data_IF_841157877829
#
_entry.id   IF_841157877829
#
_cell.length_a   1.000
_cell.length_b   1.000
_cell.length_c   1.000
_cell.angle_alpha   90.00
_cell.angle_beta   90.00
_cell.angle_gamma   90.00
#
_symmetry.space_group_name_H-M   'P 1'
#
loop_
_entity.id
_entity.type
_entity.pdbx_description
1 polymer ?
#
# COMPACT_ATOMS: atom_id res chain seq x y z
N UNK A 1 49.82 2.53 -4.10
CA UNK A 1 49.30 1.51 -4.61
C UNK A 1 48.02 1.15 -4.47
N UNK A 2 47.15 1.55 -3.32
CA UNK A 2 45.76 1.21 -2.82
C UNK A 2 44.92 1.53 -3.39
N UNK A 3 44.51 2.59 -4.34
CA UNK A 3 43.76 2.86 -5.44
C UNK A 3 43.47 2.09 -6.82
N UNK A 4 44.70 1.02 -7.35
CA UNK A 4 43.98 0.18 -7.97
C UNK A 4 42.90 -1.17 -7.56
N UNK A 5 42.91 -1.63 -6.59
CA UNK A 5 42.42 -2.74 -5.65
C UNK A 5 40.80 -2.14 -6.09
N UNK A 6 40.71 -0.92 -4.93
CA UNK A 6 38.78 -0.88 -5.43
C UNK A 6 38.23 -0.79 -6.34
N UNK A 7 39.01 0.02 -7.64
CA UNK A 7 38.28 0.06 -8.88
C UNK A 7 38.05 -1.64 -9.39
N UNK A 8 39.03 -2.45 -9.64
CA UNK A 8 38.40 -4.00 -10.07
C UNK A 8 37.12 -4.35 -9.03
N UNK A 9 37.43 -4.37 -8.14
CA UNK A 9 36.47 -4.81 -6.67
C UNK A 9 35.03 -4.34 -7.41
N UNK A 10 35.14 -3.20 -8.08
CA UNK A 10 33.59 -2.08 -8.49
C UNK A 10 33.14 -2.75 -10.05
N UNK A 11 34.49 -3.13 -10.53
CA UNK A 11 34.20 -3.70 -11.93
C UNK A 11 33.57 -5.16 -12.05
N UNK A 12 34.17 -5.76 -10.60
CA UNK A 12 33.01 -7.54 -10.43
C UNK A 12 31.99 -7.10 -10.32
N UNK A 13 31.45 -6.27 -9.11
CA UNK A 13 30.11 -6.61 -8.79
C UNK A 13 29.12 -5.80 -9.87
N UNK A 14 29.54 -4.67 -10.51
CA UNK A 14 28.49 -4.78 -12.29
C UNK A 14 28.47 -5.55 -12.85
N UNK A 15 29.37 -6.35 -13.63
CA UNK A 15 29.33 -7.47 -13.56
C UNK A 15 28.24 -8.75 -13.58
N UNK A 16 27.84 -8.64 -12.08
CA UNK A 16 27.03 -9.88 -11.78
C UNK A 16 25.05 -8.72 -10.84
N UNK A 17 25.84 -7.65 -11.23
CA UNK A 17 24.59 -6.88 -10.79
C UNK A 17 23.64 -7.27 -12.58
N UNK A 18 22.21 -7.50 -11.91
CA UNK A 18 21.40 -7.28 -13.10
C UNK A 18 20.65 -5.92 -13.89
N UNK A 19 20.59 -5.99 -14.67
CA UNK A 19 20.43 -4.48 -15.41
C UNK A 19 19.52 -3.42 -14.79
N UNK A 20 19.84 -2.19 -14.29
CA UNK A 20 18.73 -2.06 -13.45
C UNK A 20 17.14 -2.14 -14.05
N UNK A 21 16.51 -2.69 -13.52
CA UNK A 21 15.37 -2.70 -13.38
C UNK A 21 14.42 -1.57 -12.42
N UNK A 22 13.50 -1.17 -13.47
CA UNK A 22 12.79 -0.51 -12.53
C UNK A 22 11.49 -1.18 -11.12
N UNK A 23 12.84 -0.97 -10.37
CA UNK A 23 13.04 -1.90 -8.93
C UNK A 23 11.36 -1.24 -8.08
N UNK A 24 11.02 -0.21 -8.10
CA UNK A 24 9.97 1.05 -7.40
C UNK A 24 8.48 1.03 -8.72
N UNK A 25 8.72 0.37 -10.04
CA UNK A 25 7.74 0.88 -10.65
C UNK A 25 7.04 1.65 -11.18
N UNK A 26 8.13 2.85 -11.28
CA UNK A 26 8.36 4.53 -11.60
C UNK A 26 7.78 4.53 -12.97
N UNK A 27 7.42 3.45 -13.38
CA UNK A 27 7.33 3.43 -15.24
C UNK A 27 5.84 2.59 -15.67
N UNK A 28 5.66 2.20 -14.46
CA UNK A 28 3.99 1.41 -14.55
C UNK A 28 2.68 2.37 -14.99
N UNK A 29 2.81 3.63 -14.34
CA UNK A 29 1.76 4.48 -14.61
C UNK A 29 2.22 5.68 -15.20
N UNK A 30 3.38 5.53 -15.58
CA UNK A 30 4.05 7.17 -16.20
C UNK A 30 3.64 7.57 -18.08
N UNK A 31 2.69 7.02 -18.46
CA UNK A 31 1.88 6.90 -19.53
C UNK A 31 0.58 7.34 -19.23
N UNK A 32 0.02 6.77 -18.42
CA UNK A 32 -1.11 7.43 -17.73
C UNK A 32 -1.36 8.44 -16.99
N UNK A 33 -0.26 8.67 -15.87
CA UNK A 33 -0.05 10.09 -15.38
C UNK A 33 -0.16 10.73 -16.16
N UNK A 34 0.93 10.66 -17.35
CA UNK A 34 1.05 12.05 -18.62
C UNK A 34 -0.89 12.45 -19.14
N UNK A 35 -1.79 11.72 -19.11
CA UNK A 35 -2.82 11.72 -19.66
C UNK A 35 -3.81 12.51 -18.36
N UNK A 36 -3.55 12.01 -17.46
CA UNK A 36 -4.57 12.65 -16.59
C UNK A 36 -4.45 14.38 -16.27
N UNK A 37 -5.59 14.82 -16.34
CA UNK A 37 -5.73 16.06 -16.71
C UNK A 37 -5.65 16.71 -14.93
N UNK A 38 -5.18 17.90 -14.79
CA UNK A 38 -5.49 18.27 -13.21
C UNK A 38 -6.76 18.23 -12.69
N UNK A 39 -7.00 17.89 -11.71
CA UNK A 39 -8.41 18.01 -11.27
C UNK A 39 -9.54 19.15 -11.23
N UNK A 40 -10.49 18.83 -11.85
CA UNK A 40 -11.65 20.15 -11.61
C UNK A 40 -11.67 20.90 -10.13
N UNK A 41 -12.12 21.72 -10.50
CA UNK A 41 -12.48 22.31 -8.80
C UNK A 41 -12.83 21.75 -8.19
N UNK A 42 -13.95 21.06 -8.46
CA UNK A 42 -15.16 20.44 -6.93
C UNK A 42 -14.86 18.92 -7.67
N UNK A 43 -13.70 18.41 -7.90
CA UNK A 43 -13.59 16.75 -7.95
C UNK A 43 -13.00 16.44 -6.98
N UNK A 44 -13.88 15.48 -6.68
CA UNK A 44 -13.16 14.20 -5.18
C UNK A 44 -12.50 13.58 -5.45
N UNK A 45 -11.24 13.69 -6.49
CA UNK A 45 -10.46 12.97 -6.14
C UNK A 45 -9.52 11.85 -5.63
N UNK A 46 -9.43 11.14 -5.69
CA UNK A 46 -8.81 10.02 -4.43
C UNK A 46 -8.12 9.03 -4.96
N UNK A 47 -7.12 8.86 -4.94
CA UNK A 47 -5.86 7.48 -5.28
C UNK A 47 -5.92 6.67 -4.31
N UNK A 48 -5.68 5.25 -4.81
CA UNK A 48 -5.74 4.16 -4.09
C UNK A 48 -4.67 3.81 -4.05
N UNK A 49 -3.49 3.42 -3.39
CA UNK A 49 -2.35 3.35 -3.49
C UNK A 49 -2.05 1.90 -2.62
N UNK A 50 -1.76 0.81 -3.45
CA UNK A 50 -1.26 -0.18 -2.63
C UNK A 50 -0.46 -1.45 -3.20
N UNK A 51 -0.68 -2.46 -2.95
CA UNK A 51 0.17 -3.93 -3.32
C UNK A 51 -0.74 -4.30 -4.12
N UNK A 52 -0.95 -5.81 -4.35
CA UNK A 52 -1.64 -6.75 -5.02
C UNK A 52 -3.10 -6.77 -4.36
N UNK A 53 -3.52 -6.52 -3.11
CA UNK A 53 -4.46 -6.47 -2.90
C UNK A 53 -5.45 -4.70 -3.76
N UNK A 54 -5.04 -4.11 -3.75
CA UNK A 54 -5.16 -2.54 -4.57
C UNK A 54 -5.39 -3.26 -5.88
N UNK A 55 -4.18 -3.53 -6.88
CA UNK A 55 -3.95 -3.73 -7.60
C UNK A 55 -5.00 -4.58 -8.82
N UNK A 56 -5.50 -5.64 -7.64
CA UNK A 56 -6.88 -6.48 -8.26
C UNK A 56 -8.16 -6.08 -7.84
N UNK A 57 -8.50 -5.36 -7.31
CA UNK A 57 -9.15 -3.73 -6.66
C UNK A 57 -10.44 -3.28 -7.83
N UNK A 58 -11.57 -3.54 -7.87
CA UNK A 58 -12.42 -2.45 -9.26
C UNK A 58 -12.84 -1.76 -8.33
N UNK A 59 -12.97 -0.48 -8.36
CA UNK A 59 -13.87 0.70 -8.03
C UNK A 59 -14.89 1.08 -9.27
N UNK A 60 -15.95 1.83 -9.39
CA UNK A 60 -16.51 2.61 -10.72
C UNK A 60 -16.46 3.54 -10.24
N UNK A 61 -16.33 4.31 -9.37
CA UNK A 61 -16.55 5.92 -9.20
C UNK A 61 -15.08 6.35 -9.75
N UNK A 62 -16.06 7.02 -11.32
CA UNK A 62 -14.48 7.79 -11.93
C UNK A 62 -13.43 8.90 -11.38
N UNK A 63 -13.42 9.21 -9.94
CA UNK A 63 -13.19 10.24 -9.72
C UNK A 63 -11.68 8.99 -8.68
N UNK A 64 -11.61 7.78 -8.83
CA UNK A 64 -10.85 6.97 -8.04
C UNK A 64 -9.86 6.38 -9.28
N UNK A 65 -8.17 7.05 -8.79
CA UNK A 65 -7.19 6.32 -9.34
C UNK A 65 -7.04 5.43 -8.59
N UNK A 66 -7.02 4.13 -9.01
CA UNK A 66 -6.34 2.96 -8.90
C UNK A 66 -4.51 2.81 -9.40
N UNK A 67 -3.79 3.46 -8.06
CA UNK A 67 -2.19 3.01 -7.97
C UNK A 67 -1.75 1.80 -7.71
N UNK A 68 -2.72 0.45 -7.42
CA UNK A 68 -1.68 -0.41 -6.89
C UNK A 68 -0.81 -1.27 -7.74
N UNK A 69 0.08 -1.89 -7.30
CA UNK A 69 0.97 -2.69 -8.11
C UNK A 69 1.35 -4.06 -7.82
N UNK A 70 1.18 -5.15 -8.21
CA UNK A 70 1.07 -6.23 -7.48
C UNK A 70 2.13 -6.61 -7.69
N UNK A 71 2.54 -7.63 -5.86
CA UNK A 71 4.09 -7.76 -5.12
C UNK A 71 4.68 -6.53 -4.91
N UNK A 72 4.34 -5.51 -4.96
CA UNK A 72 5.41 -4.40 -4.23
C UNK A 72 5.12 -4.75 -2.67
N UNK A 73 6.13 -3.87 -1.93
CA UNK A 73 6.67 -3.75 -0.63
C UNK A 73 6.21 -2.38 -0.61
N UNK A 74 6.62 -1.51 0.55
CA UNK A 74 6.15 -0.51 1.52
C UNK A 74 7.38 0.30 0.90
N UNK A 75 8.64 -0.08 0.54
CA UNK A 75 9.53 0.90 0.42
C UNK A 75 9.60 1.25 -0.77
N UNK A 76 9.34 0.35 -1.94
CA UNK A 76 8.76 0.31 -3.00
C UNK A 76 7.78 1.70 -3.65
N UNK A 77 6.59 1.06 -2.41
CA UNK A 77 5.43 2.65 -2.80
C UNK A 77 5.80 4.13 -1.96
N UNK A 78 6.69 3.46 -1.10
CA UNK A 78 7.61 5.27 -0.55
C UNK A 78 8.01 6.02 -1.64
N UNK A 79 9.09 5.21 -2.71
CA UNK A 79 9.70 5.69 -3.63
C UNK A 79 9.10 6.71 -4.35
N UNK A 80 8.13 5.63 -5.39
CA UNK A 80 6.60 6.05 -5.99
C UNK A 80 5.81 7.18 -5.46
N UNK A 81 5.29 7.40 -4.56
CA UNK A 81 4.50 8.34 -3.54
C UNK A 81 4.33 9.75 -3.98
N UNK A 82 5.50 10.21 -4.09
CA UNK A 82 5.14 11.60 -4.94
C UNK A 82 4.51 11.61 -6.43
N UNK A 83 4.97 10.60 -7.45
CA UNK A 83 5.33 10.62 -8.70
C UNK A 83 3.28 10.06 -8.86
N UNK A 84 3.29 9.21 -7.94
CA UNK A 84 1.90 8.62 -8.54
C UNK A 84 0.54 8.94 -7.74
N UNK A 85 1.05 10.06 -6.30
CA UNK A 85 0.08 10.57 -5.24
C UNK A 85 0.07 12.00 -5.19
N UNK A 86 1.25 12.67 -5.36
CA UNK A 86 1.41 13.81 -4.68
C UNK A 86 0.52 14.74 -5.88
N UNK A 87 1.59 14.50 -7.10
CA UNK A 87 1.30 14.81 -8.46
C UNK A 87 0.01 15.07 -9.09
N UNK A 88 -0.76 13.76 -8.91
CA UNK A 88 -2.31 13.39 -8.86
C UNK A 88 -3.20 14.78 -8.65
N UNK A 89 -2.20 15.42 -7.08
CA UNK A 89 -3.40 16.07 -6.57
C UNK A 89 -4.79 15.60 -5.83
N UNK A 90 -4.77 14.42 -5.35
CA UNK A 90 -6.00 14.27 -4.85
C UNK A 90 -6.75 14.95 -3.50
N UNK A 91 -7.61 14.50 -3.09
CA UNK A 91 -8.30 15.04 -1.60
C UNK A 91 -7.98 13.79 -0.77
N UNK A 92 -7.90 12.71 -1.27
CA UNK A 92 -7.89 11.57 -0.17
C UNK A 92 -6.85 10.58 -1.05
N UNK A 93 -6.22 10.01 -0.20
CA UNK A 93 -5.21 8.78 -0.44
C UNK A 93 -5.53 7.57 0.51
N UNK A 94 -6.11 6.58 0.03
CA UNK A 94 -5.88 5.61 0.88
C UNK A 94 -4.59 4.34 0.46
N UNK A 95 -3.79 4.18 1.47
CA UNK A 95 -2.98 3.47 1.69
C UNK A 95 -2.99 2.32 2.17
N UNK A 96 -2.61 1.10 1.39
CA UNK A 96 -2.58 -0.40 1.69
C UNK A 96 -1.80 -0.99 1.31
N UNK A 97 -0.94 -1.85 2.18
CA UNK A 97 0.10 -2.63 1.74
C UNK A 97 1.28 -3.25 2.70
N UNK A 98 2.15 -4.15 2.43
CA UNK A 98 3.00 -4.50 3.53
C UNK A 98 2.16 -6.29 4.03
N UNK A 99 1.90 -6.88 3.20
CA UNK A 99 2.02 -8.36 2.86
C UNK A 99 2.98 -9.03 2.31
N UNK A 100 3.59 -7.95 1.22
CA UNK A 100 4.94 -8.40 0.43
C UNK A 100 6.31 -8.49 1.28
N UNK A 101 6.19 -7.21 2.60
CA UNK A 101 6.96 -7.17 3.08
C UNK A 101 7.16 -8.41 4.23
N UNK A 102 6.24 -8.42 4.59
CA UNK A 102 6.02 -10.05 5.36
C UNK A 102 6.41 -11.18 4.95
N UNK A 103 6.29 -11.10 3.64
CA UNK A 103 6.43 -12.23 3.17
C UNK A 103 7.67 -12.56 2.32
N UNK A 104 8.43 -11.41 2.76
CA UNK A 104 10.00 -11.45 2.25
C UNK A 104 10.29 -11.18 0.53
N UNK A 105 9.74 -10.44 -0.19
CA UNK A 105 9.67 -10.12 -1.41
C UNK A 105 10.69 -9.73 -2.21
N UNK A 106 10.96 -8.27 -1.09
CA UNK A 106 12.35 -7.22 -1.52
C UNK A 106 13.08 -7.61 -0.20
N UNK A 107 13.40 -8.88 0.22
CA UNK A 107 14.10 -8.93 0.99
C UNK A 107 13.67 -8.46 2.65
N UNK A 108 14.50 -9.05 3.57
CA UNK A 108 13.76 -9.07 5.49
C UNK A 108 12.62 -7.74 5.64
N UNK A 109 11.52 -7.75 5.82
CA UNK A 109 10.64 -7.11 6.04
C UNK A 109 10.38 -6.68 7.69
N UNK A 110 11.23 -5.77 8.33
CA UNK A 110 10.29 -5.80 9.87
C UNK A 110 9.16 -5.40 10.08
N UNK A 111 8.38 -5.52 11.06
CA UNK A 111 7.51 -4.88 11.40
C UNK A 111 7.87 -3.17 11.69
N UNK A 112 8.32 -3.09 12.83
CA UNK A 112 8.92 -1.49 12.11
C UNK A 112 9.06 -0.61 11.07
N UNK A 113 9.80 -1.37 9.98
CA UNK A 113 10.37 -0.75 8.76
C UNK A 113 8.90 -0.47 8.06
N UNK A 114 8.32 -1.64 7.93
CA UNK A 114 6.54 -0.96 7.29
C UNK A 114 5.93 -0.11 7.82
N UNK A 115 5.77 0.16 9.77
CA UNK A 115 5.14 0.93 9.75
C UNK A 115 5.67 2.40 9.71
N UNK A 116 7.25 2.32 10.11
CA UNK A 116 7.68 3.72 9.34
C UNK A 116 8.08 3.70 7.69
N UNK A 117 7.21 3.20 7.02
CA UNK A 117 7.54 3.99 5.58
C UNK A 117 6.22 4.42 5.13
N UNK A 118 4.87 2.85 6.24
CA UNK A 118 3.42 3.84 6.01
C UNK A 118 3.46 5.25 6.78
N UNK A 119 4.19 5.41 7.42
CA UNK A 119 4.35 6.96 8.16
C UNK A 119 4.81 8.03 7.52
N UNK A 120 5.68 7.49 6.67
CA UNK A 120 6.80 8.74 5.93
C UNK A 120 5.41 8.99 4.75
N UNK A 121 4.65 7.94 4.35
CA UNK A 121 3.77 8.06 2.77
C UNK A 121 2.82 9.47 3.76
N UNK A 122 2.41 9.13 5.19
CA UNK A 122 1.04 9.73 5.47
C UNK A 122 1.76 10.98 5.74
N UNK A 123 3.18 11.24 6.56
CA UNK A 123 3.63 12.68 6.53
C UNK A 123 3.64 13.30 5.23
N UNK A 124 3.89 12.76 3.92
CA UNK A 124 3.74 13.45 2.88
C UNK A 124 2.81 13.65 2.24
N UNK A 125 1.42 12.86 2.16
CA UNK A 125 0.30 13.56 2.79
C UNK A 125 0.07 14.46 2.96
N UNK A 126 -0.03 14.57 4.18
CA UNK A 126 -0.71 15.11 5.10
C UNK A 126 0.22 17.23 4.46
N UNK A 127 1.43 16.68 4.32
CA UNK A 127 2.39 17.97 3.99
C UNK A 127 1.99 18.76 2.37
N UNK A 128 1.10 18.01 2.07
CA UNK A 128 0.42 18.33 0.88
C UNK A 128 -1.35 18.29 0.89
N UNK A 129 -1.49 18.75 2.28
CA UNK A 129 -3.05 18.72 2.57
C UNK A 129 -3.54 17.62 1.70
N UNK A 130 -3.26 16.34 1.51
CA UNK A 130 -3.93 14.99 1.47
C UNK A 130 -4.36 14.00 2.67
N UNK A 131 -5.52 14.03 2.62
CA UNK A 131 -6.49 13.31 3.80
C UNK A 131 -6.21 11.51 3.37
N UNK A 132 -6.02 10.74 4.60
CA UNK A 132 -5.01 10.08 4.93
C UNK A 132 -6.25 8.72 5.51
N UNK A 133 -6.77 7.39 4.11
CA UNK A 133 -7.31 6.53 4.75
C UNK A 133 -5.93 5.45 4.85
N UNK A 134 -5.57 4.81 5.67
CA UNK A 134 -4.81 3.98 6.34
C UNK A 134 -5.33 2.69 6.32
N UNK A 135 -5.44 1.59 5.29
CA UNK A 135 -6.07 0.49 5.29
C UNK A 135 -5.33 -0.66 6.09
N UNK A 136 -5.96 -1.64 6.90
CA UNK A 136 -5.73 -3.13 7.25
C UNK A 136 -4.94 -3.96 6.55
N UNK A 137 -4.00 -4.61 6.65
CA UNK A 137 -3.39 -5.84 5.92
C UNK A 137 -4.89 -7.01 5.87
N UNK A 138 -4.74 -7.57 4.95
CA UNK A 138 -5.90 -8.43 4.17
C UNK A 138 -4.85 -9.73 5.33
N UNK A 139 -6.17 -10.76 6.22
CA UNK A 139 -5.56 -12.01 6.46
C UNK A 139 -5.25 -13.07 5.09
N UNK A 140 -4.57 -13.96 5.45
CA UNK A 140 -4.28 -14.97 4.22
C UNK A 140 -4.87 -16.37 5.48
N UNK A 141 -4.65 -17.50 4.40
CA UNK A 141 -5.08 -18.23 5.21
C UNK A 141 -4.05 -20.12 4.23
N UNK A 142 -3.72 -21.10 5.26
CA UNK A 142 -3.35 -22.18 4.48
C UNK A 142 -4.74 -22.90 3.75
N UNK A 143 -5.48 -22.54 2.97
CA UNK A 143 -6.51 -23.22 2.78
C UNK A 143 -6.78 -23.45 1.09
N UNK A 144 -5.31 -23.13 0.56
CA UNK A 144 -5.36 -23.92 -0.63
C UNK A 144 -3.90 -23.84 -0.69
N UNK A 145 -2.84 -23.18 -0.76
CA UNK A 145 -1.09 -23.07 -0.36
C UNK A 145 -0.79 -22.58 0.63
N UNK A 146 0.15 -22.82 1.12
CA UNK A 146 0.77 -22.31 2.70
C UNK A 146 1.21 -21.15 2.74
N UNK A 147 0.24 -20.64 2.88
CA UNK A 147 0.86 -18.76 2.64
C UNK A 147 1.19 -18.56 4.55
N UNK A 148 0.69 -19.52 5.49
CA UNK A 148 1.21 -18.66 6.90
C UNK A 148 2.33 -18.69 7.57
N UNK A 149 3.21 -19.68 6.37
CA UNK A 149 4.73 -20.08 6.46
C UNK A 149 5.60 -19.41 6.46
N UNK A 150 5.11 -18.04 5.49
CA UNK A 150 5.47 -16.30 4.97
C UNK A 150 5.29 -15.56 5.47
N UNK A 151 4.24 -15.47 5.63
CA UNK A 151 2.96 -14.22 6.29
C UNK A 151 2.49 -14.92 7.63
N UNK A 152 2.96 -14.81 8.58
CA UNK A 152 2.22 -14.72 9.99
C UNK A 152 1.16 -14.25 10.51
N UNK A 153 0.25 -15.17 10.56
CA UNK A 153 -1.09 -14.33 11.32
C UNK A 153 -0.65 -13.62 12.13
N UNK A 154 -0.10 -13.90 13.51
CA UNK A 154 0.77 -13.21 14.29
C UNK A 154 0.79 -11.58 13.94
N UNK A 155 2.25 -12.20 13.04
CA UNK A 155 2.34 -10.44 12.67
C UNK A 155 1.35 -9.25 12.04
N UNK A 156 0.79 -10.37 10.89
CA UNK A 156 -0.25 -9.32 10.44
C UNK A 156 -1.48 -8.62 11.75
N UNK A 157 -1.86 -9.45 12.47
CA UNK A 157 -2.54 -8.80 13.58
C UNK A 157 -1.57 -7.70 14.15
N UNK A 158 -0.23 -7.92 14.92
CA UNK A 158 0.37 -6.74 15.42
C UNK A 158 0.60 -5.74 14.68
N UNK A 159 0.37 -5.45 12.85
CA UNK A 159 1.25 -4.67 12.39
C UNK A 159 -1.02 -3.92 12.19
N UNK A 160 -1.64 -4.49 11.79
CA UNK A 160 -2.83 -3.84 11.76
C UNK A 160 -3.53 -3.07 13.21
N UNK A 161 -2.72 -4.07 14.49
CA UNK A 161 -3.43 -3.02 15.68
C UNK A 161 -2.37 -1.72 15.71
N UNK A 162 -1.37 -1.86 15.18
CA UNK A 162 -0.23 -0.98 15.30
C UNK A 162 -0.75 0.14 14.27
N UNK A 163 -1.21 0.12 13.07
CA UNK A 163 -1.85 0.56 11.96
C UNK A 163 -3.23 1.34 12.98
N UNK A 164 -3.93 0.61 13.31
CA UNK A 164 -5.21 1.46 13.96
C UNK A 164 -4.96 2.39 14.89
N UNK A 165 -3.98 2.35 16.42
CA UNK A 165 -3.63 3.16 16.86
C UNK A 165 -2.57 4.17 16.34
N UNK A 166 -1.68 4.03 15.02
CA UNK A 166 -1.11 5.62 14.19
C UNK A 166 -2.12 6.09 13.96
N UNK A 167 -3.60 5.63 13.09
CA UNK A 167 -4.08 6.24 12.38
C UNK A 167 -5.11 7.45 13.91
N UNK A 168 -5.28 6.61 14.91
CA UNK A 168 -6.12 7.07 16.35
C UNK A 168 -5.38 8.87 16.23
N UNK A 169 -3.88 8.36 16.50
CA UNK A 169 -2.95 9.39 16.77
C UNK A 169 -2.69 10.51 16.07
N UNK A 170 -2.86 10.40 14.73
CA UNK A 170 -2.59 10.98 13.86
C UNK A 170 -3.68 11.90 12.87
N UNK A 171 -5.08 11.12 13.24
CA UNK A 171 -6.41 11.62 12.60
C UNK A 171 -6.49 11.09 11.22
N UNK A 172 -5.90 10.21 11.26
CA UNK A 172 -6.22 9.34 9.68
C UNK A 172 -7.21 8.96 9.99
N UNK A 173 -8.46 8.18 8.86
CA UNK A 173 -9.55 7.43 9.16
C UNK A 173 -8.32 5.71 9.25
N UNK A 174 -8.98 4.98 9.93
CA UNK A 174 -8.77 2.98 9.92
C UNK A 174 -9.44 2.56 8.97
N UNK A 175 -9.40 2.24 8.12
CA UNK A 175 -10.22 1.43 7.61
C UNK A 175 -9.83 -0.20 7.33
N UNK A 176 -11.08 -0.51 8.17
CA UNK A 176 -10.28 -2.32 8.77
C UNK A 176 -11.76 -2.96 7.99
N UNK A 177 -10.94 -3.83 7.03
CA UNK A 177 -11.76 -4.66 5.93
C UNK A 177 -10.86 -6.16 6.57
N UNK A 178 -10.06 -6.11 7.62
CA UNK A 178 -9.11 -7.15 8.21
C UNK A 178 -10.36 -8.12 8.87
N UNK A 179 -11.16 -7.36 9.85
CA UNK A 179 -12.05 -8.29 10.66
C UNK A 179 -13.03 -8.89 10.14
N UNK A 180 -13.62 -8.69 9.04
CA UNK A 180 -14.79 -9.09 8.48
C UNK A 180 -14.45 -10.35 7.50
N UNK A 181 -12.95 -10.53 7.11
CA UNK A 181 -12.55 -11.53 6.26
C UNK A 181 -11.87 -12.29 6.94
N UNK A 182 -11.88 -12.45 8.41
CA UNK A 182 -10.43 -13.85 9.21
C UNK A 182 -11.50 -14.25 9.95
N UNK A 183 -11.49 -15.57 9.62
CA UNK A 183 -11.97 -16.15 11.04
C UNK A 183 -11.46 -15.90 12.55
N UNK A 184 -12.09 -16.05 13.19
CA UNK A 184 -11.48 -15.54 14.84
C UNK A 184 -10.61 -16.18 15.23
N UNK A 185 -11.22 -17.73 15.15
CA UNK A 185 -10.33 -18.67 15.71
C UNK A 185 -8.86 -19.09 15.73
N UNK A 186 -9.04 -18.90 14.38
CA UNK A 186 -7.10 -19.57 13.53
C UNK A 186 -6.34 -17.79 13.16
N UNK A 187 -7.24 -16.75 13.17
CA UNK A 187 -6.66 -15.62 12.51
C UNK A 187 -6.24 -15.84 11.12
N UNK A 188 -6.94 -16.85 10.36
CA UNK A 188 -6.74 -16.82 8.92
C UNK A 188 -7.96 -16.49 8.31
N UNK A 189 -7.33 -15.83 6.81
CA UNK A 189 -8.72 -15.65 5.90
C UNK A 189 -9.82 -17.10 5.69
N UNK A 190 -11.17 -16.81 6.00
CA UNK A 190 -12.32 -17.27 5.49
C UNK A 190 -11.86 -17.95 3.91
N UNK A 191 -12.13 -19.28 4.12
CA UNK A 191 -11.97 -19.75 2.81
C UNK A 191 -12.94 -19.28 1.94
N UNK A 192 -14.00 -18.72 1.84
CA UNK A 192 -15.24 -18.37 0.98
C UNK A 192 -14.38 -16.93 0.23
N UNK A 193 -13.61 -16.30 1.13
CA UNK A 193 -13.16 -15.04 0.56
C UNK A 193 -11.71 -14.99 -0.16
N UNK A 194 -11.60 -16.09 -0.52
CA UNK A 194 -10.10 -16.50 -1.45
C UNK A 194 -10.21 -17.52 -2.14
N UNK A 195 -9.57 -17.68 -3.74
CA UNK A 195 -9.22 -19.00 -4.18
C UNK A 195 -7.65 -19.96 -4.37
N UNK A 196 -6.63 -18.32 -3.90
CA UNK A 196 -5.42 -18.75 -3.56
C UNK A 196 -4.83 -18.98 -2.22
N UNK A 197 -5.49 -18.60 -0.89
CA UNK A 197 -5.34 -17.98 -0.20
C UNK A 197 -4.78 -16.74 0.53
N UNK A 198 -4.35 -15.99 -0.30
CA UNK A 198 -3.67 -14.90 -0.35
C UNK A 198 -4.20 -13.74 -0.90
N UNK A 199 -4.77 -14.00 -2.05
CA UNK A 199 -5.65 -12.97 -2.70
C UNK A 199 -7.56 -12.82 -2.20
N UNK A 200 -7.93 -11.90 -1.76
CA UNK A 200 -9.50 -11.77 -1.84
C UNK A 200 -9.89 -12.32 -3.30
N UNK A 201 -10.73 -12.54 -3.32
CA UNK A 201 -12.06 -13.52 -4.52
C UNK A 201 -13.02 -12.29 -4.54
N UNK A 202 -14.12 -12.44 -5.44
CA UNK A 202 -14.87 -11.65 -5.86
C UNK A 202 -15.96 -11.51 -4.80
N UNK A 203 -16.02 -12.63 -4.00
CA UNK A 203 -16.65 -12.26 -2.69
C UNK A 203 -15.70 -11.25 -1.50
N UNK A 204 -14.90 -11.66 -1.82
CA UNK A 204 -13.57 -10.79 -0.61
C UNK A 204 -13.89 -9.28 -0.92
N UNK A 205 -13.62 -9.13 -2.06
CA UNK A 205 -14.20 -7.74 -2.39
C UNK A 205 -15.57 -7.05 -2.91
N UNK A 206 -16.57 -7.98 -2.64
CA UNK A 206 -17.77 -7.21 -2.09
C UNK A 206 -17.77 -6.89 -0.93
N UNK A 207 -17.19 -7.55 0.02
CA UNK A 207 -16.74 -6.92 1.47
C UNK A 207 -15.76 -5.66 1.55
N UNK A 208 -14.76 -5.90 0.61
CA UNK A 208 -13.72 -4.54 0.57
C UNK A 208 -14.07 -3.14 -0.04
N UNK A 209 -14.81 -3.51 -0.99
CA UNK A 209 -15.26 -2.11 -1.55
C UNK A 209 -16.07 -1.49 -1.14
N UNK A 210 -17.30 -1.57 -0.80
CA UNK A 210 -17.76 -0.52 0.05
C UNK A 210 -17.12 -0.36 1.41
N UNK A 211 -16.49 -1.07 1.88
CA UNK A 211 -15.58 -0.19 3.76
C UNK A 211 -15.21 0.85 2.75
N UNK A 212 -13.99 0.64 1.51
CA UNK A 212 -13.09 1.36 1.21
C UNK A 212 -14.18 2.50 1.01
N UNK A 213 -15.27 2.38 0.25
CA UNK A 213 -16.29 3.78 -0.12
C UNK A 213 -16.45 4.22 0.86
N UNK A 214 -16.96 3.84 2.04
CA UNK A 214 -17.57 4.30 3.30
C UNK A 214 -15.96 5.21 3.83
N UNK A 215 -14.98 4.49 4.37
CA UNK A 215 -13.64 5.38 4.60
C UNK A 215 -13.17 6.26 3.82
N UNK A 216 -13.29 6.79 2.48
CA UNK A 216 -13.53 7.66 1.73
C UNK A 216 -13.86 8.74 1.67
N UNK A 217 -15.20 8.29 2.25
CA UNK A 217 -16.47 9.42 2.59
C UNK A 217 -16.43 9.99 3.72
N UNK A 218 -16.04 9.26 4.39
CA UNK A 218 -15.31 9.57 6.20
C UNK A 218 -14.57 10.62 5.97
N UNK A 219 -13.32 10.52 5.81
CA UNK A 219 -11.86 11.26 5.17
C UNK A 219 -12.44 12.19 4.42
N UNK A 220 -13.41 12.35 3.43
CA UNK A 220 -13.79 13.48 2.70
C UNK A 220 -14.34 14.37 3.72
N UNK A 221 -15.12 14.24 4.28
CA UNK A 221 -16.22 14.50 5.69
C UNK A 221 -15.23 15.51 6.74
N UNK A 222 -13.91 15.08 6.67
CA UNK A 222 -13.45 15.43 7.98
C UNK A 222 -12.40 16.89 7.76
N UNK A 223 -12.15 17.73 8.32
CA UNK A 223 -11.43 19.07 8.07
C UNK A 223 -10.10 18.45 7.66
N UNK A 224 -9.70 19.02 6.22
CA UNK A 224 -8.48 19.15 5.83
C UNK A 224 -7.21 18.97 6.76
N UNK A 225 -5.66 18.14 6.97
CA UNK A 225 -5.19 18.96 7.22
C UNK A 225 -4.30 19.54 7.22
N UNK A 226 -4.02 20.45 8.14
CA UNK A 226 -3.44 22.11 7.66
C UNK A 226 -2.00 21.53 7.89
N UNK A 227 -1.26 21.35 6.32
CA UNK A 227 -0.01 21.18 5.86
C UNK A 227 1.18 22.60 6.11
N UNK A 228 1.83 22.02 6.86
CA UNK A 228 3.34 23.16 7.44
C UNK A 228 4.13 23.35 6.70
N UNK A 229 4.15 22.87 5.19
CA UNK A 229 5.29 22.61 4.34
C UNK A 229 4.48 24.75 3.73
N UNK A 230 5.19 25.34 4.25
CA UNK A 230 4.82 26.92 3.60
C UNK A 230 6.64 27.49 3.17
#
# INVERSE_FOLDING_TARGET
MALCCLASAQVKTDKSCPPPTDWAGLNVFGSDDAEIRPPSPNEQRVVLLGDDVMANATFHNRSYINRGIAGQTTPQMLVRFRQDVIALNPKVVVIEGGLNDIGGVAGPGTEGTITENLASMMDLAKAHDIRVVIASLSPVCDCVTNQTGRRSVGRIAAINHGLQDFARQTGAVYLNYYTPLVEARTRQMKKEFTNDGFLPNAAGYAVITPLVEKAVAQALAAKAPEGQLK
#
